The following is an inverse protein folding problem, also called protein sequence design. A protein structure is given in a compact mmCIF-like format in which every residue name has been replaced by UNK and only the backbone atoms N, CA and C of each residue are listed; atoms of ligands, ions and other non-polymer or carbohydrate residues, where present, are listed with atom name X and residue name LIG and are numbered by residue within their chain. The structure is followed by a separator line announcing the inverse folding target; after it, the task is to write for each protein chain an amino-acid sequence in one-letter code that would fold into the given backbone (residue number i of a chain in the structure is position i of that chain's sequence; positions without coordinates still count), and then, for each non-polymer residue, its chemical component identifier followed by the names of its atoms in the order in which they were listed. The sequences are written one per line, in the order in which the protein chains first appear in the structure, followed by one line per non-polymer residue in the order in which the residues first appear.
data_IF_294642571268
#
_entry.id   IF_294642571268
#
_cell.length_a   1.000
_cell.length_b   1.000
_cell.length_c   1.000
_cell.angle_alpha   90.00
_cell.angle_beta   90.00
_cell.angle_gamma   90.00
#
_symmetry.space_group_name_H-M   'P 1'
#
loop_
_entity.id
_entity.type
_entity.pdbx_description
1 polymer ?
#
# COMPACT_ATOMS: atom_id res chain seq x y z
N UNK A 1 -0.78 8.27 -27.56
CA UNK A 1 -1.48 7.17 -27.18
C UNK A 1 -1.34 7.10 -25.49
N UNK A 2 -1.49 7.75 -24.63
CA UNK A 2 -1.02 7.31 -23.25
C UNK A 2 -2.39 6.68 -22.22
N UNK A 3 -2.36 5.52 -22.37
CA UNK A 3 -3.60 4.67 -21.50
C UNK A 3 -3.21 5.39 -20.75
N UNK A 4 -4.70 5.57 -20.15
CA UNK A 4 -5.50 6.36 -18.73
C UNK A 4 -5.30 5.10 -17.55
N UNK A 5 -4.07 5.31 -16.26
CA UNK A 5 -3.94 3.69 -15.64
C UNK A 5 -4.20 4.22 -14.27
N UNK A 6 -5.62 4.15 -13.96
CA UNK A 6 -6.75 4.68 -12.63
C UNK A 6 -6.40 4.24 -12.06
N UNK A 7 -6.39 2.81 -11.73
CA UNK A 7 -5.83 1.91 -10.23
C UNK A 7 -4.05 1.14 -10.37
N UNK A 8 -3.23 2.51 -11.17
CA UNK A 8 -1.50 2.29 -11.07
C UNK A 8 -1.52 3.09 -10.18
N UNK A 9 -0.36 2.36 -8.69
CA UNK A 9 0.14 2.94 -7.82
C UNK A 9 1.50 2.56 -8.11
N UNK A 10 2.59 3.55 -7.58
CA UNK A 10 4.08 2.69 -7.82
C UNK A 10 4.40 2.02 -6.72
N UNK A 11 3.98 2.23 -5.54
CA UNK A 11 3.86 1.10 -5.00
C UNK A 11 3.62 -0.18 -4.91
N UNK A 12 2.35 -0.51 -5.68
CA UNK A 12 2.08 -1.46 -6.04
C UNK A 12 2.94 -2.92 -6.75
N UNK A 13 3.93 -2.27 -7.51
CA UNK A 13 5.49 -2.75 -7.99
C UNK A 13 6.29 -3.36 -6.97
N UNK A 14 6.57 -2.67 -5.78
CA UNK A 14 6.78 -3.27 -4.55
C UNK A 14 5.69 -4.35 -4.02
N UNK A 15 4.62 -4.39 -3.70
CA UNK A 15 4.06 -5.22 -3.10
C UNK A 15 3.98 -6.70 -4.10
N UNK A 16 4.05 -6.31 -5.25
CA UNK A 16 4.03 -7.37 -5.98
C UNK A 16 4.60 -8.55 -6.15
N UNK A 17 6.23 -7.72 -5.79
CA UNK A 17 7.51 -8.71 -5.66
C UNK A 17 7.23 -9.55 -4.04
N UNK A 18 6.86 -8.95 -3.38
CA UNK A 18 6.59 -9.55 -2.27
C UNK A 18 5.77 -10.70 -1.76
N UNK A 19 3.98 -10.08 -2.30
CA UNK A 19 3.04 -10.87 -2.36
C UNK A 19 3.25 -12.04 -3.12
N UNK A 20 3.97 -12.45 -4.56
CA UNK A 20 3.90 -13.53 -5.74
C UNK A 20 5.33 -14.18 -5.48
N UNK A 21 6.19 -12.91 -5.21
CA UNK A 21 7.69 -13.71 -5.28
C UNK A 21 8.08 -14.05 -4.05
N UNK A 22 7.86 -13.93 -2.75
CA UNK A 22 8.31 -14.03 -1.60
C UNK A 22 6.60 -13.85 -0.46
N UNK A 23 6.29 -14.97 -0.82
CA UNK A 23 4.53 -14.57 0.10
C UNK A 23 4.65 -15.16 1.43
N UNK A 24 5.41 -16.01 1.95
CA UNK A 24 5.96 -16.21 3.45
C UNK A 24 6.14 -15.85 4.11
N UNK A 25 6.52 -14.06 3.53
CA UNK A 25 6.91 -13.29 4.33
C UNK A 25 6.08 -12.58 5.37
N UNK A 26 5.92 -12.13 7.12
CA UNK A 26 4.91 -11.95 7.64
C UNK A 26 4.19 -10.29 7.19
N UNK A 27 5.49 -9.43 6.07
CA UNK A 27 4.59 -8.20 5.86
C UNK A 27 4.36 -8.34 4.47
N UNK A 28 3.88 -9.44 3.58
CA UNK A 28 3.27 -9.82 2.63
C UNK A 28 1.28 -10.16 2.55
N UNK A 29 1.22 -10.18 4.28
CA UNK A 29 0.20 -11.05 4.20
C UNK A 29 -1.13 -9.66 4.58
N UNK A 30 -2.46 -10.74 4.23
CA UNK A 30 -3.51 -9.38 3.34
C UNK A 30 -3.54 -8.41 4.78
N UNK A 31 -3.74 -8.19 6.02
CA UNK A 31 -3.93 -7.13 6.79
C UNK A 31 -2.58 -6.23 6.82
N UNK A 32 -1.88 -6.48 6.35
CA UNK A 32 -0.55 -5.80 6.11
C UNK A 32 -0.28 -4.71 4.43
N UNK A 33 -0.95 -6.25 4.01
CA UNK A 33 -0.88 -5.06 2.80
C UNK A 33 -1.74 -4.41 2.34
N UNK A 34 -3.61 -4.66 3.01
CA UNK A 34 -4.47 -3.90 2.41
C UNK A 34 -4.24 -2.45 4.24
N UNK A 35 -4.34 -2.90 5.19
CA UNK A 35 -4.08 -2.11 6.26
C UNK A 35 -2.86 -0.88 6.27
N UNK A 36 -1.83 -1.32 5.61
CA UNK A 36 -0.41 -0.41 5.25
C UNK A 36 -0.41 0.06 4.14
N UNK A 37 -1.35 0.17 3.05
CA UNK A 37 -1.68 1.15 2.08
C UNK A 37 -2.64 1.77 2.71
N UNK A 38 -3.79 1.55 3.26
CA UNK A 38 -4.73 2.38 3.30
C UNK A 38 -4.63 3.47 5.13
N UNK A 39 -3.38 3.47 5.48
CA UNK A 39 -3.25 3.79 6.36
C UNK A 39 -2.30 4.91 5.93
N UNK A 40 -1.50 4.27 5.10
CA UNK A 40 -0.24 5.31 4.72
C UNK A 40 -1.32 6.24 3.51
N UNK A 41 -1.93 6.26 2.88
CA UNK A 41 -2.33 7.08 1.85
C UNK A 41 -3.75 8.05 2.42
N UNK A 42 -3.73 7.82 4.06
CA UNK A 42 -4.69 8.63 4.80
C UNK A 42 -4.32 9.56 5.22
N UNK A 43 -2.75 9.03 5.88
CA UNK A 43 -1.55 9.41 6.54
C UNK A 43 -1.05 10.64 5.29
N UNK A 44 -0.39 10.36 4.29
CA UNK A 44 0.02 11.27 2.60
C UNK A 44 -0.91 12.34 2.82
N UNK A 45 -2.64 12.36 2.50
CA UNK A 45 -3.38 12.55 2.13
C UNK A 45 -3.45 13.80 3.23
N UNK A 46 -3.90 13.55 4.62
CA UNK A 46 -3.41 14.51 5.76
C UNK A 46 -2.46 15.61 6.08
N UNK A 47 -1.27 15.22 5.95
CA UNK A 47 0.01 16.12 5.35
C UNK A 47 -0.12 16.74 4.21
N UNK A 48 -0.27 16.19 3.23
CA UNK A 48 -0.68 17.31 2.52
C UNK A 48 -1.99 18.28 2.85
N UNK A 49 -3.16 17.95 3.41
CA UNK A 49 -3.90 18.81 3.19
C UNK A 49 -3.94 19.63 4.40
N UNK A 50 -2.84 19.85 5.35
CA UNK A 50 -2.75 20.54 6.93
C UNK A 50 -1.84 21.26 6.44
N UNK A 51 -0.71 20.92 5.32
CA UNK A 51 0.87 21.74 5.02
C UNK A 51 0.82 22.43 3.81
N UNK A 52 -0.12 21.29 2.69
CA UNK A 52 0.51 21.25 1.07
C UNK A 52 1.84 20.52 0.94
N UNK A 53 1.87 21.01 -0.59
CA UNK A 53 3.38 19.95 -1.17
C UNK A 53 4.43 21.40 -1.13
N UNK A 54 5.07 20.74 -0.01
CA UNK A 54 6.36 21.35 0.76
C UNK A 54 7.28 20.33 0.49
N UNK A 55 8.80 20.96 0.64
CA UNK A 55 9.92 20.11 0.56
C UNK A 55 10.39 19.19 1.66
N UNK A 56 9.40 19.30 2.84
CA UNK A 56 9.61 18.18 4.28
C UNK A 56 8.06 17.11 4.36
N UNK A 57 6.89 18.06 3.30
CA UNK A 57 6.06 16.99 3.57
C UNK A 57 5.97 15.42 2.94
N UNK A 58 6.58 15.35 1.97
CA UNK A 58 6.81 13.93 1.43
C UNK A 58 7.59 12.99 2.37
N UNK A 59 8.38 13.74 3.29
CA UNK A 59 9.31 12.81 4.29
C UNK A 59 8.50 12.77 5.51
N UNK A 60 7.49 13.93 6.28
CA UNK A 60 7.11 13.42 7.12
C UNK A 60 5.64 12.57 6.75
N UNK A 61 4.91 12.85 5.61
CA UNK A 61 4.39 11.39 5.85
C UNK A 61 4.65 10.21 5.11
N UNK A 62 5.79 9.72 4.65
CA UNK A 62 6.22 8.86 4.62
C UNK A 62 6.60 8.25 6.40
N UNK A 63 7.36 8.70 7.06
CA UNK A 63 7.76 8.71 8.08
C UNK A 63 6.87 8.77 9.80
N UNK A 64 5.53 9.15 9.42
CA UNK A 64 5.04 9.44 10.05
C UNK A 64 3.46 7.88 9.87
N UNK A 65 3.12 7.62 8.71
CA UNK A 65 3.05 6.38 8.00
C UNK A 65 4.07 5.17 8.43
N UNK A 66 4.72 4.82 8.45
CA UNK A 66 6.02 4.21 8.86
C UNK A 66 5.57 3.79 10.43
N UNK A 67 5.25 4.92 11.19
CA UNK A 67 5.40 5.11 12.32
C UNK A 67 3.82 4.48 12.87
N UNK A 68 2.77 4.79 11.93
CA UNK A 68 1.42 4.37 12.10
C UNK A 68 1.24 3.19 11.42
N UNK A 69 1.86 2.42 10.71
CA UNK A 69 1.68 1.03 10.38
C UNK A 69 2.53 0.19 11.52
N UNK A 70 3.03 0.42 12.43
CA UNK A 70 4.06 0.20 13.59
C UNK A 70 3.05 -0.18 14.52
N UNK A 71 2.53 1.02 14.81
CA UNK A 71 1.52 1.26 16.19
C UNK A 71 0.36 0.35 15.82
N UNK A 72 -0.21 0.27 14.53
CA UNK A 72 -1.36 -0.86 14.08
C UNK A 72 -0.92 -2.13 13.91
N UNK A 73 -0.15 -2.84 13.30
CA UNK A 73 0.68 -3.74 13.88
C UNK A 73 0.15 -4.58 12.23
N UNK A 74 0.37 -3.30 10.96
CA UNK A 74 0.37 -3.41 9.98
C UNK A 74 1.31 -2.74 8.86
N UNK A 75 2.21 -3.17 8.88
CA UNK A 75 3.83 -2.88 8.25
C UNK A 75 3.41 -3.76 7.07
N UNK A 76 3.98 -2.71 6.25
CA UNK A 76 3.97 -3.00 4.65
C UNK A 76 4.85 -2.05 4.29
N UNK A 77 6.17 -2.18 4.12
CA UNK A 77 6.82 -1.51 3.12
C UNK A 77 6.48 -0.49 2.09
N UNK A 78 5.79 -1.20 1.12
CA UNK A 78 5.44 -0.47 0.30
C UNK A 78 4.34 0.69 0.39
N UNK A 79 3.62 0.38 1.37
CA UNK A 79 3.04 1.62 1.69
C UNK A 79 3.61 3.07 2.28
N UNK A 80 4.94 3.08 2.47
CA UNK A 80 5.52 4.24 2.57
C UNK A 80 5.75 4.73 1.38
N UNK A 81 5.84 3.91 -0.23
CA UNK A 81 5.61 4.92 -1.35
C UNK A 81 4.35 5.53 -1.49
N UNK A 82 3.26 4.67 -1.07
CA UNK A 82 2.38 5.32 -1.17
C UNK A 82 1.68 6.74 -0.47
N UNK A 83 2.39 6.72 0.82
CA UNK A 83 2.13 8.37 1.62
C UNK A 83 2.75 9.45 0.77
N UNK A 84 4.43 9.27 0.23
CA UNK A 84 4.92 9.79 -0.47
C UNK A 84 4.04 10.12 -1.46
N UNK A 85 3.65 9.02 -2.86
CA UNK A 85 2.69 9.17 -3.47
C UNK A 85 1.69 9.96 -3.25
N UNK A 86 0.97 10.28 -2.23
CA UNK A 86 -0.10 11.11 -2.18
C UNK A 86 -0.03 12.42 -2.18
N UNK A 87 1.50 12.71 -1.33
CA UNK A 87 1.66 13.60 -1.34
C UNK A 87 2.27 15.01 -2.56
N UNK A 88 3.04 14.21 -3.68
CA UNK A 88 3.58 14.29 -4.43
C UNK A 88 2.73 14.48 -5.40
N UNK A 89 1.74 13.70 -5.69
CA UNK A 89 0.81 14.12 -6.60
C UNK A 89 -0.75 14.77 -6.00
N UNK A 90 -0.70 15.47 -5.01
CA UNK A 90 -1.97 15.94 -4.33
C UNK A 90 -2.97 15.81 -4.64
N UNK A 91 -2.80 14.65 -3.91
CA UNK A 91 -4.03 13.53 -4.15
C UNK A 91 -4.98 13.80 -2.91
N UNK A 92 -6.27 13.95 -3.83
CA UNK A 92 -7.92 14.03 -2.93
C UNK A 92 -8.13 12.96 -2.54
N UNK A 93 -8.79 12.61 -1.38
CA UNK A 93 -9.26 11.83 -0.46
C UNK A 93 -9.90 10.63 -1.02
N UNK A 94 -10.43 10.86 -2.18
CA UNK A 94 -10.86 9.49 -2.93
C UNK A 94 -9.55 8.18 -3.27
N UNK A 95 -8.29 8.90 -3.65
CA UNK A 95 -7.17 8.68 -3.36
C UNK A 95 -7.07 6.88 -2.22
N UNK A 96 -7.89 6.74 -1.08
CA UNK A 96 -7.63 5.95 -0.45
C UNK A 96 -8.83 4.66 -0.45
N UNK A 97 -9.49 5.45 -1.49
CA UNK A 97 -10.52 3.96 -1.82
C UNK A 97 -10.11 3.94 -3.05
N UNK A 98 -9.52 4.25 -4.28
CA UNK A 98 -9.28 4.29 -5.59
C UNK A 98 -7.88 5.15 -5.88
N UNK A 99 -6.99 4.71 -6.04
CA UNK A 99 -6.91 4.07 -6.41
C UNK A 99 -6.46 3.03 -5.57
N UNK A 100 -6.08 2.96 -4.02
CA UNK A 100 -5.54 2.46 -2.87
C UNK A 100 -6.11 0.90 -2.36
N UNK A 101 -7.31 1.22 -1.93
CA UNK A 101 -7.87 0.18 -1.22
C UNK A 101 -8.33 -0.85 -2.02
N UNK A 102 -8.60 -0.33 -3.43
CA UNK A 102 -9.25 -1.64 -4.20
C UNK A 102 -7.96 -1.80 -5.04
N UNK A 103 -7.27 -1.19 -5.54
CA UNK A 103 -5.92 -2.22 -5.94
C UNK A 103 -5.01 -3.01 -5.23
N UNK A 104 -5.13 -2.84 -3.69
CA UNK A 104 -4.52 -3.55 -2.50
C UNK A 104 -5.25 -5.11 -2.54
N UNK A 105 -6.80 -4.79 -2.31
CA UNK A 105 -7.66 -5.43 -2.42
C UNK A 105 -7.44 -6.45 -3.50
N UNK A 106 -7.41 -5.91 -5.01
CA UNK A 106 -7.64 -6.86 -6.20
C UNK A 106 -5.98 -7.54 -6.12
N UNK A 107 -5.17 -7.21 -5.58
CA UNK A 107 -3.68 -7.73 -5.17
C UNK A 107 -3.60 -9.01 -4.08
N UNK A 108 -4.26 -8.58 -3.31
CA UNK A 108 -4.60 -9.89 -2.48
C UNK A 108 -5.17 -10.89 -3.02
N UNK A 109 -6.35 -10.49 -3.51
CA UNK A 109 -7.48 -11.44 -4.13
C UNK A 109 -6.53 -12.25 -5.31
N UNK A 110 -5.67 -11.68 -6.13
CA UNK A 110 -4.87 -12.49 -7.12
C UNK A 110 -3.88 -13.26 -6.59
N UNK A 111 -3.00 -12.25 -5.05
CA UNK A 111 -2.40 -13.18 -4.48
C UNK A 111 -2.98 -15.13 -3.69
N UNK A 112 -4.02 -14.55 -3.30
CA UNK A 112 -4.98 -15.79 -3.04
C UNK A 112 -4.96 -16.92 -4.16
N UNK A 113 -5.32 -16.74 -5.49
CA UNK A 113 -5.62 -17.29 -6.51
C UNK A 113 -3.82 -17.72 -6.64
N UNK A 114 -3.24 -17.00 -7.00
CA UNK A 114 -1.57 -17.95 -7.55
C UNK A 114 -0.90 -18.29 -6.53
N UNK A 115 -0.81 -17.64 -5.23
CA UNK A 115 0.51 -18.49 -4.29
C UNK A 115 -1.11 -19.91 -3.45
N UNK A 116 -1.93 -20.18 -3.98
CA UNK A 116 -2.72 -21.50 -3.76
C UNK A 116 -3.15 -22.29 -4.80
N UNK A 117 -2.40 -22.13 -6.14
CA UNK A 117 -2.13 -23.11 -6.82
C UNK A 117 -1.43 -24.01 -7.05
N UNK A 118 -0.36 -23.57 -6.38
CA UNK A 118 1.13 -24.25 -5.93
C UNK A 118 0.83 -25.08 -5.01
N UNK A 119 1.03 -26.61 -4.81
CA UNK A 119 0.95 -27.58 -3.57
C UNK A 119 2.41 -27.10 -2.35
N UNK A 120 3.13 -26.16 -2.83
CA UNK A 120 4.16 -25.65 -2.24
C UNK A 120 4.13 -24.47 -1.30
N UNK A 121 3.22 -23.90 -1.54
CA UNK A 121 2.95 -22.48 -1.37
C UNK A 121 1.57 -22.65 -0.24
N UNK A 122 1.45 -21.09 0.64
CA UNK A 122 -0.14 -21.14 1.23
C UNK A 122 0.18 -19.53 1.66
N UNK A 123 -1.17 -19.56 1.22
CA UNK A 123 -1.14 -17.69 1.11
C UNK A 123 -2.91 -17.42 1.64
N UNK A 124 -3.18 -17.37 2.73
CA UNK A 124 -1.86 -16.30 3.89
C UNK A 124 -2.02 -17.39 4.57
N UNK A 125 -0.85 -16.85 5.30
CA UNK A 125 -0.29 -17.54 6.53
C UNK A 125 -1.18 -17.44 7.92
N UNK A 126 -1.50 -16.10 7.71
CA UNK A 126 -2.02 -15.42 8.67
C UNK A 126 -3.44 -14.08 8.38
N UNK A 127 -4.75 -13.70 8.69
CA UNK A 127 -5.21 -12.77 8.24
C UNK A 127 -5.62 -11.70 9.21
N UNK A 128 -5.24 -11.83 10.18
CA UNK A 128 -5.18 -11.13 11.71
C UNK A 128 -3.89 -11.20 11.98
#
# INVERSE_FOLDING_TARGET
MVYKMPLLVLSFGASAVIIYGVPDVPLAQPRNVVGGHIISAATGISIYYFFGMTWWSAALATSLAIVLMLITGTVHPPGGATALGAVLNQASPIYILTPVAAGAAIMVIIGLLVNNLSPNRRYPRYWL
#
